data_IF_471643951370
#
_entry.id   IF_471643951370
#
_cell.length_a   1.000
_cell.length_b   1.000
_cell.length_c   1.000
_cell.angle_alpha   90.00
_cell.angle_beta   90.00
_cell.angle_gamma   90.00
#
_symmetry.space_group_name_H-M   'P 1'
#
loop_
_entity.id
_entity.type
_entity.pdbx_description
1 polymer ?
#
# COMPACT_ATOMS: atom_id res chain seq x y z
N UNK A 1 -6.39 15.26 19.77
CA UNK A 1 -7.69 14.84 19.40
C UNK A 1 -7.05 14.12 17.79
N UNK A 2 -6.21 15.43 17.29
CA UNK A 2 -5.99 15.56 16.14
C UNK A 2 -4.97 14.05 15.60
N UNK A 3 -4.47 13.37 15.71
CA UNK A 3 -4.19 12.11 15.37
C UNK A 3 -4.99 10.97 15.23
N UNK A 4 -6.24 11.15 15.53
CA UNK A 4 -6.77 9.55 15.63
C UNK A 4 -7.70 9.99 13.95
N UNK A 5 -7.77 11.72 14.18
CA UNK A 5 -8.70 11.86 12.82
C UNK A 5 -7.63 11.94 11.81
N UNK A 6 -6.43 11.96 11.57
CA UNK A 6 -5.55 11.97 10.30
C UNK A 6 -5.76 10.61 10.51
N UNK A 7 -5.62 9.58 11.05
CA UNK A 7 -5.79 8.05 10.35
C UNK A 7 -7.33 7.48 9.87
N UNK A 8 -7.83 8.10 10.17
CA UNK A 8 -9.55 7.60 9.39
C UNK A 8 -10.15 6.48 10.70
N UNK A 9 -9.34 6.34 11.21
CA UNK A 9 -9.69 5.39 12.60
C UNK A 9 -11.24 5.79 13.86
N UNK A 10 -11.59 5.10 13.59
CA UNK A 10 -12.66 5.54 15.21
C UNK A 10 -11.97 5.52 16.55
N UNK A 11 -11.99 6.17 17.50
CA UNK A 11 -11.00 6.31 18.66
C UNK A 11 -10.79 4.92 19.43
N UNK A 12 -11.68 3.90 19.73
CA UNK A 12 -11.48 2.55 19.76
C UNK A 12 -10.80 2.03 19.22
N UNK A 13 -11.01 2.13 17.74
CA UNK A 13 -10.18 1.10 16.75
C UNK A 13 -8.50 1.97 17.10
N UNK A 14 -8.73 3.08 17.32
CA UNK A 14 -7.17 3.68 16.91
C UNK A 14 -6.46 3.29 18.40
N UNK A 15 -7.20 2.98 19.84
CA UNK A 15 -6.59 2.42 21.38
C UNK A 15 -6.28 1.19 20.90
N UNK A 16 -7.12 0.28 20.42
CA UNK A 16 -6.80 -1.60 20.14
C UNK A 16 -5.69 -1.50 19.42
N UNK A 17 -5.35 -0.91 18.37
CA UNK A 17 -3.95 -1.04 17.48
C UNK A 17 -3.12 -0.36 18.32
N UNK A 18 -3.14 0.73 19.32
CA UNK A 18 -2.12 0.73 20.32
C UNK A 18 -1.79 -0.21 21.31
N UNK A 19 -2.84 -0.95 22.02
CA UNK A 19 -2.60 -1.58 22.75
C UNK A 19 -2.47 -3.08 22.49
N UNK A 20 -2.36 -3.74 21.14
CA UNK A 20 -1.97 -4.34 20.03
C UNK A 20 -0.73 -3.87 19.87
N UNK A 21 -0.08 -3.52 20.09
CA UNK A 21 1.47 -2.59 19.95
C UNK A 21 1.74 -2.54 18.53
N UNK A 22 1.12 -1.44 17.66
CA UNK A 22 0.86 -0.65 16.64
C UNK A 22 0.69 1.01 16.53
N UNK A 23 1.58 1.38 15.99
CA UNK A 23 1.09 3.13 15.90
C UNK A 23 0.39 3.03 14.38
N UNK A 24 -0.95 3.69 14.39
CA UNK A 24 -1.41 3.35 13.24
C UNK A 24 -0.88 4.88 12.34
N UNK A 25 -1.05 4.55 11.45
CA UNK A 25 -0.44 5.62 10.51
C UNK A 25 -1.66 6.65 9.89
N UNK A 26 -1.19 7.88 9.42
CA UNK A 26 -2.02 8.98 9.15
C UNK A 26 -2.70 8.02 7.65
N UNK A 27 -3.65 8.75 7.06
CA UNK A 27 -4.15 8.46 5.79
C UNK A 27 -3.47 9.09 4.65
N UNK A 28 -3.02 8.28 3.30
CA UNK A 28 -2.46 8.30 2.41
C UNK A 28 -2.79 9.92 2.23
N UNK A 29 -2.06 10.99 1.56
CA UNK A 29 -1.99 12.26 0.96
C UNK A 29 -3.24 11.78 -0.30
N UNK A 30 -3.64 12.55 -0.68
CA UNK A 30 -4.83 12.56 -1.84
C UNK A 30 -4.10 12.46 -3.07
N UNK A 31 -2.92 12.55 -3.45
CA UNK A 31 -2.28 12.02 -4.72
C UNK A 31 -1.60 10.54 -5.05
N UNK A 32 -1.63 10.68 -3.75
CA UNK A 32 -1.36 8.55 -3.60
C UNK A 32 -2.16 8.04 -4.20
N UNK A 33 -3.84 8.69 -4.24
CA UNK A 33 -4.95 7.82 -4.57
C UNK A 33 -4.89 7.97 -6.06
N UNK A 34 -4.08 9.20 -6.63
CA UNK A 34 -4.38 9.80 -8.51
C UNK A 34 -3.50 8.92 -8.51
N UNK A 35 -2.36 8.53 -8.22
CA UNK A 35 -1.41 7.83 -8.58
C UNK A 35 -1.76 6.06 -8.39
N UNK A 36 -2.24 5.79 -7.73
CA UNK A 36 -2.53 4.52 -7.26
C UNK A 36 -3.59 4.03 -8.68
N UNK A 37 -4.61 5.08 -8.99
CA UNK A 37 -5.53 5.20 -10.01
C UNK A 37 -5.10 4.66 -11.46
N UNK A 38 -3.57 5.94 -11.63
CA UNK A 38 -2.78 5.22 -12.83
C UNK A 38 -2.33 4.07 -13.22
N UNK A 39 -1.35 3.89 -11.93
CA UNK A 39 -0.62 2.74 -11.97
C UNK A 39 -1.80 1.49 -12.58
N UNK A 40 -2.90 1.07 -11.83
CA UNK A 40 -3.94 0.11 -11.96
C UNK A 40 -4.65 0.44 -13.65
N UNK A 41 -4.66 1.44 -13.92
CA UNK A 41 -4.86 1.76 -15.49
C UNK A 41 -3.76 1.11 -16.51
N UNK A 42 -2.44 1.69 -16.15
CA UNK A 42 -1.65 0.58 -16.61
C UNK A 42 -1.57 -0.67 -16.62
N UNK A 43 -2.11 -1.50 -15.95
CA UNK A 43 -1.73 -3.03 -15.66
C UNK A 43 -2.89 -3.11 -16.53
N UNK A 44 -4.27 -2.86 -16.29
CA UNK A 44 -5.61 -2.75 -17.11
C UNK A 44 -5.17 -2.45 -18.61
N UNK A 45 -4.05 -1.73 -19.19
CA UNK A 45 -4.27 -1.52 -20.40
C UNK A 45 -3.26 -2.45 -21.02
N UNK A 46 -2.17 -3.07 -20.46
CA UNK A 46 -1.10 -3.91 -20.41
C UNK A 46 -2.08 -5.64 -20.65
N UNK A 47 -2.93 -5.73 -19.95
CA UNK A 47 -3.76 -6.91 -19.72
C UNK A 47 -4.24 -7.16 -20.70
N UNK A 48 -4.85 -5.92 -21.59
CA UNK A 48 -5.98 -5.78 -22.89
C UNK A 48 -4.83 -6.38 -23.93
N UNK A 49 -3.91 -5.50 -24.06
CA UNK A 49 -2.52 -5.51 -25.26
C UNK A 49 -2.47 -7.17 -25.28
N UNK A 50 -2.04 -7.74 -23.94
CA UNK A 50 -1.59 -9.31 -24.10
C UNK A 50 -2.90 -10.07 -24.40
N UNK A 51 -4.26 -9.81 -24.22
CA UNK A 51 -5.16 -10.49 -24.80
C UNK A 51 -5.34 -10.49 -25.94
N UNK A 52 -5.50 -9.20 -26.60
CA UNK A 52 -4.95 -8.97 -28.03
C UNK A 52 -4.21 -9.48 -28.90
N UNK A 53 -2.83 -9.98 -28.09
CA UNK A 53 -1.26 -10.01 -28.90
C UNK A 53 -1.46 -11.76 -28.67
N UNK A 54 -2.01 -12.19 -27.98
CA UNK A 54 -2.42 -13.55 -27.72
C UNK A 54 -3.21 -14.31 -28.98
N UNK A 55 -4.05 -13.52 -28.84
CA UNK A 55 -5.28 -13.65 -30.31
C UNK A 55 -4.74 -13.69 -31.54
N UNK A 56 -3.74 -12.88 -31.88
CA UNK A 56 -3.06 -12.75 -32.95
C UNK A 56 -1.90 -13.34 -33.15
N UNK A 57 -1.51 -14.04 -31.99
CA UNK A 57 -0.31 -15.29 -32.26
C UNK A 57 1.10 -14.46 -32.16
N UNK A 58 1.30 -12.87 -31.75
CA UNK A 58 2.77 -11.93 -31.62
C UNK A 58 3.53 -11.68 -30.42
N UNK A 59 3.17 -12.76 -29.80
CA UNK A 59 2.97 -11.87 -28.04
C UNK A 59 4.12 -13.15 -27.58
N UNK A 60 5.61 -13.18 -27.08
CA UNK A 60 6.49 -13.86 -26.46
C UNK A 60 5.50 -13.79 -24.65
N UNK A 61 4.89 -14.67 -24.39
CA UNK A 61 4.08 -15.03 -23.02
C UNK A 61 5.14 -14.49 -21.82
N UNK A 62 6.31 -15.32 -21.92
CA UNK A 62 7.25 -15.28 -20.60
C UNK A 62 7.95 -13.97 -19.98
N UNK A 63 8.66 -13.41 -21.30
CA UNK A 63 9.04 -11.68 -21.00
C UNK A 63 8.02 -10.83 -20.57
N UNK A 64 6.32 -11.30 -21.19
CA UNK A 64 5.32 -10.30 -20.82
C UNK A 64 5.06 -10.32 -19.32
N UNK A 65 5.24 -11.55 -19.17
CA UNK A 65 4.68 -11.58 -17.17
C UNK A 65 5.81 -11.85 -16.59
N UNK A 66 7.41 -11.64 -16.77
CA UNK A 66 8.03 -11.03 -15.79
C UNK A 66 7.82 -10.06 -15.57
N UNK A 67 7.54 -8.54 -16.64
CA UNK A 67 7.31 -7.15 -16.83
C UNK A 67 6.26 -7.03 -16.23
N UNK A 68 5.06 -7.59 -15.90
CA UNK A 68 4.09 -7.29 -15.17
C UNK A 68 4.22 -8.18 -14.07
N UNK A 69 4.19 -8.73 -13.42
CA UNK A 69 4.81 -8.89 -12.66
C UNK A 69 5.73 -8.14 -11.53
N UNK A 70 6.44 -7.85 -12.32
CA UNK A 70 7.54 -6.74 -11.92
C UNK A 70 6.57 -5.49 -11.28
N UNK A 71 5.52 -4.72 -11.81
CA UNK A 71 4.81 -3.75 -11.67
C UNK A 71 4.13 -4.41 -10.95
N UNK A 72 3.51 -5.11 -10.52
CA UNK A 72 2.19 -5.64 -9.61
C UNK A 72 3.30 -5.70 -8.38
N UNK A 73 4.84 -6.15 -8.29
CA UNK A 73 5.24 -5.96 -6.97
C UNK A 73 5.85 -4.34 -6.98
N UNK A 74 5.92 -3.73 -7.53
CA UNK A 74 6.19 -2.51 -7.31
C UNK A 74 5.31 -1.40 -6.78
N UNK A 75 4.05 -2.15 -7.13
CA UNK A 75 2.89 -1.53 -7.04
C UNK A 75 2.08 -2.09 -5.25
N UNK A 76 2.68 -3.05 -5.35
CA UNK A 76 2.83 -3.78 -3.94
C UNK A 76 3.37 -2.90 -2.87
N UNK A 77 4.70 -3.09 -3.38
CA UNK A 77 5.89 -2.17 -2.68
C UNK A 77 5.14 -0.97 -2.23
N UNK A 78 5.01 -0.51 -3.15
CA UNK A 78 4.20 0.91 -2.96
C UNK A 78 3.13 1.29 -1.87
N UNK A 79 2.34 0.74 -1.72
CA UNK A 79 0.95 0.44 -1.00
C UNK A 79 1.85 0.24 0.48
N UNK A 80 2.81 -0.94 0.55
CA UNK A 80 2.85 -1.45 1.68
C UNK A 80 3.94 0.09 2.84
N UNK A 81 4.40 0.53 2.02
CA UNK A 81 5.56 2.07 2.33
C UNK A 81 4.49 2.69 2.88
N UNK A 82 3.29 2.87 2.72
CA UNK A 82 2.37 4.01 2.54
C UNK A 82 1.34 3.70 3.57
N UNK A 83 0.70 2.17 3.60
CA UNK A 83 -0.18 1.78 4.19
C UNK A 83 0.17 1.08 5.47
N UNK A 84 1.25 0.13 6.19
CA UNK A 84 1.71 -0.67 6.87
C UNK A 84 2.07 0.71 7.76
N UNK A 85 1.30 0.06 9.19
CA UNK A 85 1.33 0.75 10.58
C UNK A 85 2.57 0.29 11.18
N UNK A 86 3.49 1.10 11.49
CA UNK A 86 4.41 0.71 12.53
C UNK A 86 4.50 0.05 13.83
N UNK A 87 5.34 -1.12 14.24
CA UNK A 87 5.52 -1.62 14.91
C UNK A 87 5.69 -0.05 16.43
N UNK A 88 5.17 -0.22 17.30
CA UNK A 88 5.62 0.52 18.59
C UNK A 88 6.72 -0.44 18.95
N UNK A 89 8.13 0.58 19.38
CA UNK A 89 8.66 0.28 19.90
C UNK A 89 9.16 -0.23 21.36
N UNK A 90 9.29 -1.55 22.07
CA UNK A 90 9.49 -1.82 23.61
C UNK A 90 9.89 -0.21 24.42
N UNK A 91 8.70 0.15 25.46
CA UNK A 91 8.44 0.81 26.65
C UNK A 91 9.34 0.59 27.33
N UNK A 92 10.63 1.08 27.45
CA UNK A 92 11.46 0.82 28.94
C UNK A 92 11.06 1.19 29.61
N UNK A 93 10.27 0.75 30.65
CA UNK A 93 9.54 0.83 32.15
C UNK A 93 9.83 2.04 32.87
N UNK A 94 11.33 2.59 32.92
CA UNK A 94 12.08 2.98 33.74
C UNK A 94 12.14 4.91 33.70
N UNK A 95 11.61 5.30 32.50
CA UNK A 95 11.72 6.32 32.66
C UNK A 95 10.52 7.25 33.14
N UNK A 96 10.33 7.85 34.44
CA UNK A 96 10.08 8.76 35.34
C UNK A 96 10.28 10.22 34.71
N UNK A 97 9.22 10.83 34.47
CA UNK A 97 9.45 12.29 33.67
C UNK A 97 10.03 13.25 35.18
N UNK A 98 11.17 13.65 35.48
CA UNK A 98 10.75 14.59 36.58
C UNK A 98 9.60 15.89 37.07
#
# INVERSE_FOLDING_TARGET
MTEVKKTGLSREAYIRALINGYIPKPLPPLDYYAMMRELNAIGNNLNQLTVKAHTTGHLERAAFQVEADRLRHAVQQIQQAVTEPERRPPVHPNVHPP
#
